data_IF_976316683280
#
_entry.id   IF_976316683280
#
_cell.length_a   1.000
_cell.length_b   1.000
_cell.length_c   1.000
_cell.angle_alpha   90.00
_cell.angle_beta   90.00
_cell.angle_gamma   90.00
#
_symmetry.space_group_name_H-M   'P 1'
#
loop_
_entity.id
_entity.type
_entity.pdbx_description
1 polymer ?
#
# COMPACT_ATOMS: atom_id res chain seq x y z
N UNK A 1 17.04 3.78 -17.68
CA UNK A 1 16.51 4.20 -16.76
C UNK A 1 16.54 3.18 -15.64
N UNK A 2 17.35 3.02 -15.16
CA UNK A 2 17.53 2.40 -14.11
C UNK A 2 16.61 1.90 -12.39
N UNK A 3 15.50 1.43 -12.03
CA UNK A 3 15.36 1.07 -10.59
C UNK A 3 16.44 0.99 -10.14
N UNK A 4 16.82 2.29 -9.43
CA UNK A 4 17.88 2.37 -8.35
C UNK A 4 17.62 1.07 -7.10
N UNK A 5 18.66 0.73 -6.99
CA UNK A 5 18.48 -0.22 -5.96
C UNK A 5 18.28 0.28 -4.04
N UNK A 6 18.13 1.67 -4.61
CA UNK A 6 17.68 2.61 -2.96
C UNK A 6 16.24 1.62 -3.03
N UNK A 7 15.07 1.25 -3.96
CA UNK A 7 13.51 1.88 -3.98
C UNK A 7 13.52 -0.10 -3.25
N UNK A 8 14.66 -0.45 -3.08
CA UNK A 8 14.38 -2.15 -2.41
C UNK A 8 15.29 -1.97 -1.17
N UNK A 9 14.90 -3.31 0.15
CA UNK A 9 15.99 -3.23 0.84
C UNK A 9 16.67 -4.24 1.00
N UNK A 10 17.76 -4.60 1.58
CA UNK A 10 18.80 -5.45 1.72
C UNK A 10 18.27 -6.86 1.59
N UNK A 11 17.18 -7.11 1.68
CA UNK A 11 16.66 -8.48 1.52
C UNK A 11 15.96 -8.52 0.21
N UNK A 12 15.93 -7.82 -0.91
CA UNK A 12 15.04 -7.96 -2.00
C UNK A 12 13.65 -7.65 -1.93
N UNK A 13 13.40 -7.20 -1.06
CA UNK A 13 11.62 -6.96 -0.97
C UNK A 13 12.01 -5.61 -1.40
N UNK A 14 10.39 -4.44 -1.67
CA UNK A 14 10.05 -3.58 -1.87
C UNK A 14 10.01 -2.58 -0.72
N UNK A 15 10.63 -1.12 -0.72
CA UNK A 15 10.11 -0.73 0.27
C UNK A 15 8.91 0.02 0.04
N UNK A 16 8.46 0.20 1.58
CA UNK A 16 6.65 0.75 1.88
C UNK A 16 6.79 1.87 1.25
N UNK A 17 5.46 1.48 0.31
CA UNK A 17 5.09 2.81 -0.89
C UNK A 17 5.63 2.75 -1.82
N UNK A 18 6.22 1.81 -1.97
CA UNK A 18 6.62 1.23 -3.48
C UNK A 18 5.92 -0.20 -3.89
N UNK A 19 5.56 -0.55 -5.36
CA UNK A 19 4.99 -1.81 -5.86
C UNK A 19 5.42 -1.44 -7.01
N UNK A 20 5.37 -2.90 -7.52
CA UNK A 20 5.92 -3.45 -9.18
C UNK A 20 4.20 -3.08 -10.32
N UNK A 21 4.97 -2.07 -11.25
CA UNK A 21 3.54 -2.59 -11.98
C UNK A 21 3.87 -3.53 -13.17
N UNK A 22 2.54 -3.85 -14.03
CA UNK A 22 2.46 -5.09 -14.90
C UNK A 22 3.66 -5.26 -15.48
N UNK A 23 4.46 -4.40 -16.02
CA UNK A 23 5.56 -4.52 -16.48
C UNK A 23 6.47 -4.98 -15.94
N UNK A 24 6.85 -5.17 -14.29
CA UNK A 24 7.35 -5.78 -13.76
C UNK A 24 8.41 -4.42 -13.54
N UNK A 25 7.91 -3.68 -13.65
CA UNK A 25 9.05 -2.21 -12.85
C UNK A 25 8.13 -1.68 -11.39
N UNK A 26 9.42 -0.94 -10.44
CA UNK A 26 9.15 -0.61 -9.64
C UNK A 26 8.27 0.70 -9.75
N UNK A 27 7.44 1.13 -9.27
CA UNK A 27 6.87 2.48 -9.36
C UNK A 27 6.48 3.04 -8.00
N UNK A 28 6.07 4.46 -7.50
CA UNK A 28 5.33 4.56 -6.52
C UNK A 28 4.39 4.26 -6.09
N UNK A 29 3.38 3.25 -5.08
CA UNK A 29 2.11 3.03 -4.98
C UNK A 29 1.92 4.23 -4.13
N UNK A 30 0.39 5.05 -5.25
CA UNK A 30 -0.44 6.22 -4.81
C UNK A 30 -1.15 5.27 -4.31
N UNK A 31 -1.40 6.33 -2.85
CA UNK A 31 -1.99 6.03 -2.00
C UNK A 31 -3.23 5.79 -2.30
N UNK A 32 -3.76 4.91 -2.36
CA UNK A 32 -5.51 4.65 -2.46
C UNK A 32 -5.57 4.34 -0.49
N UNK A 33 -6.07 5.97 -0.17
CA UNK A 33 -6.97 6.07 0.96
C UNK A 33 -7.54 4.78 0.88
N UNK A 34 -7.15 3.51 1.53
CA UNK A 34 -8.41 2.30 1.84
C UNK A 34 -9.15 3.27 3.24
N UNK A 35 -9.83 3.39 2.44
CA UNK A 35 -11.58 3.86 3.29
C UNK A 35 -11.39 2.43 4.14
N UNK A 36 -11.09 2.29 5.47
CA UNK A 36 -10.91 0.92 6.20
C UNK A 36 -12.80 1.15 6.35
N UNK A 37 -13.19 -0.12 5.85
CA UNK A 37 -14.63 -0.06 6.37
C UNK A 37 -15.10 -0.21 7.81
N UNK A 38 -14.88 0.73 8.17
CA UNK A 38 -15.75 1.37 9.64
C UNK A 38 -17.16 1.13 9.79
N UNK A 39 -17.61 -0.81 9.56
CA UNK A 39 -19.17 -1.33 9.87
C UNK A 39 -18.73 -0.65 11.23
N UNK A 40 -19.59 0.53 11.57
CA UNK A 40 -19.40 0.98 13.04
C UNK A 40 -20.83 0.69 12.99
N UNK A 41 -21.15 -0.99 13.32
CA UNK A 41 -22.25 -1.65 14.19
C UNK A 41 -22.81 -0.41 15.16
N UNK A 42 -23.54 0.48 14.45
CA UNK A 42 -25.04 0.99 15.29
C UNK A 42 -25.38 -0.07 16.36
N UNK A 43 -25.25 -0.20 17.40
CA UNK A 43 -25.91 -0.85 18.57
C UNK A 43 -26.89 0.19 18.77
N UNK A 44 -28.38 0.04 18.43
CA UNK A 44 -29.49 0.89 19.58
C UNK A 44 -28.89 0.34 20.55
N UNK A 45 -28.87 1.03 21.61
CA UNK A 45 -29.30 1.17 22.93
C UNK A 45 -30.61 1.87 22.78
N UNK A 46 -31.48 1.19 23.05
CA UNK A 46 -32.96 1.60 23.33
C UNK A 46 -32.64 1.30 24.82
N UNK A 47 -32.55 2.44 25.75
CA UNK A 47 -33.47 2.41 27.35
C UNK A 47 -33.56 3.94 27.31
#
# INVERSE_FOLDING_TARGET
MATKKEDLKANGKLKKGFRYNENGRIVKAKIRYQEENKTVVFSAKVK
#
